data_IF_573378058682
#
_entry.id   IF_573378058682
#
_cell.length_a   1.000
_cell.length_b   1.000
_cell.length_c   1.000
_cell.angle_alpha   90.00
_cell.angle_beta   90.00
_cell.angle_gamma   90.00
#
_symmetry.space_group_name_H-M   'P 1'
#
loop_
_entity.id
_entity.type
_entity.pdbx_description
1 polymer ?
#
# COMPACT_ATOMS: atom_id res chain seq x y z
N UNK A 1 8.33 11.59 -23.09
CA UNK A 1 6.92 12.85 -23.19
C UNK A 1 5.73 11.55 -23.15
N UNK A 2 5.80 11.07 -24.27
CA UNK A 2 4.16 9.75 -24.44
C UNK A 2 4.27 9.07 -23.23
N UNK A 3 5.41 8.29 -22.93
CA UNK A 3 5.21 7.33 -21.00
C UNK A 3 4.68 7.60 -20.00
N UNK A 4 5.53 9.08 -20.13
CA UNK A 4 4.88 10.08 -19.26
C UNK A 4 3.72 10.50 -18.93
N UNK A 5 3.08 10.92 -20.08
CA UNK A 5 2.22 11.61 -20.35
C UNK A 5 0.90 10.13 -20.07
N UNK A 6 1.17 9.10 -20.29
CA UNK A 6 0.24 7.44 -20.41
C UNK A 6 0.16 7.38 -18.62
N UNK A 7 1.17 7.32 -17.93
CA UNK A 7 1.73 7.04 -16.55
C UNK A 7 0.90 7.73 -15.37
N UNK A 8 0.98 9.00 -15.63
CA UNK A 8 0.41 10.49 -15.08
C UNK A 8 -1.54 9.98 -15.69
N UNK A 9 -1.75 9.70 -16.76
CA UNK A 9 -3.24 9.37 -17.01
C UNK A 9 -3.92 8.27 -15.83
N UNK A 10 -2.48 7.06 -15.85
CA UNK A 10 -3.02 5.84 -15.17
C UNK A 10 -3.00 5.83 -13.64
N UNK A 11 -1.97 6.51 -13.37
CA UNK A 11 -2.18 6.99 -11.72
C UNK A 11 -3.42 7.76 -11.45
N UNK A 12 -3.44 8.57 -12.39
CA UNK A 12 -5.01 9.38 -11.87
C UNK A 12 -6.12 8.72 -11.71
N UNK A 13 -6.04 7.79 -12.80
CA UNK A 13 -7.42 6.90 -12.72
C UNK A 13 -7.23 5.94 -11.58
N UNK A 14 -6.26 5.41 -11.32
CA UNK A 14 -6.21 4.64 -10.12
C UNK A 14 -6.39 5.61 -8.48
N UNK A 15 -6.24 6.36 -8.67
CA UNK A 15 -6.50 7.59 -7.80
C UNK A 15 -7.80 8.24 -7.43
N UNK A 16 -8.38 7.99 -8.75
CA UNK A 16 -9.95 8.57 -8.60
C UNK A 16 -10.99 6.99 -8.30
N UNK A 17 -10.72 5.99 -8.58
CA UNK A 17 -10.87 4.19 -8.34
C UNK A 17 -11.06 4.06 -6.74
N UNK A 18 -9.70 4.74 -6.62
CA UNK A 18 -9.74 4.83 -4.73
C UNK A 18 -10.30 5.05 -4.27
N UNK A 19 -10.95 6.83 -4.44
CA UNK A 19 -11.40 7.84 -4.11
C UNK A 19 -13.07 7.18 -3.73
N UNK A 20 -13.29 6.62 -5.46
CA UNK A 20 -14.53 5.95 -5.52
C UNK A 20 -15.15 4.88 -4.37
N UNK A 21 -14.20 3.90 -4.26
CA UNK A 21 -14.09 3.14 -3.38
C UNK A 21 -14.04 3.60 -2.18
N UNK A 22 -13.49 4.73 -1.59
CA UNK A 22 -13.75 5.23 -0.32
C UNK A 22 -12.52 5.06 0.50
N UNK A 23 -11.45 5.00 -0.36
CA UNK A 23 -10.38 5.13 0.10
C UNK A 23 -9.67 6.04 1.11
N UNK A 24 -8.72 6.23 2.28
CA UNK A 24 -8.22 7.75 2.02
C UNK A 24 -7.15 7.81 1.02
N UNK A 25 -7.19 8.90 -0.19
CA UNK A 25 -6.37 9.40 -0.41
C UNK A 25 -6.25 10.37 -1.05
N UNK A 26 -5.51 11.03 -1.33
CA UNK A 26 -5.60 12.86 -2.03
C UNK A 26 -6.68 13.09 -3.05
N UNK A 27 -7.24 13.96 -2.96
CA UNK A 27 -8.67 14.19 -3.82
C UNK A 27 -7.88 14.57 -4.59
N UNK A 28 -8.31 14.42 -6.08
CA UNK A 28 -7.55 15.03 -7.25
C UNK A 28 -8.59 16.36 -7.80
N UNK A 29 -7.09 17.28 -7.87
CA UNK A 29 -7.69 19.00 -8.48
C UNK A 29 -7.31 19.00 -9.98
N UNK A 30 -6.34 18.68 -10.50
CA UNK A 30 -6.19 18.54 -12.00
C UNK A 30 -5.29 17.67 -12.28
N UNK A 31 -5.56 17.51 -13.59
CA UNK A 31 -4.45 16.72 -14.47
C UNK A 31 -4.09 17.08 -15.91
N UNK A 32 -2.51 17.40 -15.60
CA UNK A 32 -2.51 17.98 -17.10
C UNK A 32 -1.09 16.89 -17.65
N UNK A 33 -1.55 16.20 -18.71
CA UNK A 33 -0.70 14.83 -19.08
C UNK A 33 0.36 15.78 -20.32
N UNK A 34 0.07 17.04 -20.78
CA UNK A 34 1.01 17.69 -21.84
C UNK A 34 2.02 18.20 -21.11
N UNK A 35 1.91 19.08 -19.62
CA UNK A 35 2.73 19.54 -18.84
C UNK A 35 3.53 18.72 -17.77
N UNK A 36 2.82 17.01 -17.86
CA UNK A 36 2.96 16.06 -16.75
C UNK A 36 3.19 16.64 -15.50
N UNK A 37 1.88 17.04 -15.01
CA UNK A 37 1.20 17.77 -13.61
C UNK A 37 0.13 17.38 -13.35
N UNK A 38 0.39 17.04 -12.11
CA UNK A 38 -0.66 16.45 -11.39
C UNK A 38 -0.98 17.13 -10.23
N UNK A 39 -2.32 17.71 -9.82
CA UNK A 39 -2.66 18.34 -8.59
C UNK A 39 -3.46 17.74 -7.73
N UNK A 40 -3.29 17.66 -6.58
CA UNK A 40 -4.02 16.56 -5.29
C UNK A 40 -3.61 17.66 -4.24
N UNK A 41 -5.05 17.26 -3.11
CA UNK A 41 -4.94 17.45 -1.71
C UNK A 41 -3.96 17.52 -0.87
N UNK A 42 -3.25 18.30 -0.03
CA UNK A 42 -2.23 17.73 0.79
C UNK A 42 -3.08 17.08 2.06
N UNK A 43 -2.65 15.96 2.49
CA UNK A 43 -2.79 14.95 3.24
C UNK A 43 -2.27 15.50 5.07
N UNK A 44 -3.18 15.76 5.76
CA UNK A 44 -2.55 15.98 7.23
C UNK A 44 -1.60 14.59 7.94
N UNK A 45 -0.91 14.65 8.00
CA UNK A 45 -0.22 13.43 8.92
C UNK A 45 1.37 13.91 8.94
N UNK A 46 2.05 12.80 9.34
CA UNK A 46 3.49 12.24 8.90
C UNK A 46 3.57 10.92 8.25
N UNK A 47 4.43 10.74 7.54
CA UNK A 47 5.10 9.78 7.10
C UNK A 47 5.09 8.47 8.02
N UNK A 48 4.45 7.65 7.53
CA UNK A 48 4.15 6.51 7.96
C UNK A 48 5.14 5.87 8.51
N UNK A 49 6.56 5.88 7.73
CA UNK A 49 7.71 5.30 8.06
C UNK A 49 8.55 5.94 9.10
N UNK A 50 8.27 7.66 9.41
CA UNK A 50 8.46 8.19 10.44
C UNK A 50 7.41 7.76 11.95
N UNK A 51 6.52 7.28 11.70
CA UNK A 51 5.25 7.56 12.63
C UNK A 51 5.79 5.67 13.15
N UNK A 52 5.85 5.04 12.93
CA UNK A 52 6.39 3.47 13.10
C UNK A 52 7.69 3.53 13.98
N UNK A 53 8.44 4.26 13.64
CA UNK A 53 9.84 4.73 14.95
C UNK A 53 9.13 4.93 16.33
N UNK A 54 7.94 5.70 16.21
CA UNK A 54 7.78 5.89 17.69
C UNK A 54 7.70 4.47 18.87
N UNK A 55 7.62 4.95 20.04
CA UNK A 55 7.72 4.12 21.14
C UNK A 55 6.08 3.17 21.11
N UNK A 56 5.57 3.58 20.22
CA UNK A 56 3.72 2.69 20.14
C UNK A 56 3.96 2.94 18.30
N UNK A 57 5.17 2.71 17.51
CA UNK A 57 4.62 2.51 16.32
C UNK A 57 3.65 0.74 15.96
N UNK A 58 4.18 0.35 16.95
CA UNK A 58 3.26 -0.94 15.64
C UNK A 58 1.53 -0.99 15.83
N UNK A 59 1.26 0.20 16.74
CA UNK A 59 -0.11 0.26 16.69
C UNK A 59 -0.53 0.26 15.00
N UNK A 60 0.46 0.78 14.11
CA UNK A 60 0.18 1.36 12.61
C UNK A 60 0.18 -0.12 11.91
N UNK A 61 0.75 -0.96 12.43
CA UNK A 61 0.93 -2.39 11.65
C UNK A 61 -0.47 -3.23 11.50
N UNK A 62 -1.43 -3.40 12.08
CA UNK A 62 -2.74 -3.62 12.06
C UNK A 62 -3.88 -2.88 10.88
N UNK A 63 -3.22 -1.67 11.18
CA UNK A 63 -3.97 -0.51 10.38
C UNK A 63 -3.78 -0.36 9.05
N UNK A 64 -2.38 -0.56 8.08
CA UNK A 64 -2.04 -0.88 7.15
C UNK A 64 -2.02 -2.28 6.51
N UNK A 65 -2.29 -3.29 7.30
CA UNK A 65 -3.04 -4.66 6.92
C UNK A 65 -4.35 -4.44 6.25
N UNK A 66 -4.78 -4.09 7.08
CA UNK A 66 -6.64 -3.43 6.68
C UNK A 66 -6.95 -2.53 5.71
N UNK A 67 -6.06 -1.15 5.38
CA UNK A 67 -5.91 -0.49 4.49
C UNK A 67 -5.15 -1.34 3.08
N UNK A 68 -4.30 -1.57 2.79
CA UNK A 68 -3.74 -2.97 1.67
C UNK A 68 -4.98 -3.87 1.60
N UNK A 69 -5.96 -4.15 2.27
CA UNK A 69 -6.96 -5.31 1.75
C UNK A 69 -7.89 -4.58 1.37
N UNK A 70 -8.01 -3.15 1.30
CA UNK A 70 -9.54 -2.62 1.04
C UNK A 70 -8.54 -2.00 -0.49
N UNK A 71 -7.11 -1.69 -0.67
CA UNK A 71 -6.82 -1.01 -1.94
C UNK A 71 -6.80 -2.60 -3.00
N UNK A 72 -6.41 -3.65 -2.17
CA UNK A 72 -6.56 -5.02 -3.37
C UNK A 72 -8.06 -5.08 -3.55
N UNK A 73 -9.43 -4.93 -2.48
CA UNK A 73 -11.06 -5.21 -2.35
C UNK A 73 -11.24 -4.38 -3.75
N UNK A 74 -10.72 -3.24 -3.82
CA UNK A 74 -11.18 -2.42 -4.66
C UNK A 74 -10.65 -2.71 -6.35
N UNK A 75 -9.93 -3.81 -5.97
CA UNK A 75 -9.39 -4.30 -7.11
C UNK A 75 -8.19 -3.69 -8.28
N UNK A 76 -7.44 -2.37 -6.92
CA UNK A 76 -6.17 -1.92 -7.42
C UNK A 76 -4.83 -2.86 -7.05
N UNK A 77 -3.88 -2.97 -7.46
CA UNK A 77 -2.21 -2.97 -7.07
C UNK A 77 -1.83 -2.17 -6.84
N UNK A 78 -1.26 -1.49 -5.81
CA UNK A 78 -0.02 -0.16 -5.69
C UNK A 78 0.86 -0.51 -6.50
N UNK A 79 1.68 -1.81 -6.82
CA UNK A 79 3.15 -1.88 -6.91
C UNK A 79 4.37 -1.39 -6.42
N UNK A 80 3.83 -0.56 -5.37
CA UNK A 80 5.16 0.19 -4.47
C UNK A 80 4.57 0.39 -3.14
N UNK A 81 3.27 -0.60 -2.23
CA UNK A 81 3.12 -0.21 -0.88
C UNK A 81 4.65 -0.10 0.24
N UNK A 82 5.39 0.69 -0.17
CA UNK A 82 6.20 0.86 1.05
C UNK A 82 5.93 2.12 1.95
N UNK A 83 6.31 2.07 3.26
CA UNK A 83 5.96 2.96 4.47
C UNK A 83 5.83 4.18 4.35
N UNK A 84 6.72 4.51 3.35
CA UNK A 84 6.94 6.41 2.58
C UNK A 84 5.66 6.67 2.27
N UNK A 85 4.71 5.44 1.15
CA UNK A 85 3.68 6.20 0.46
C UNK A 85 2.50 5.72 1.34
N UNK A 86 2.37 5.64 2.78
CA UNK A 86 1.34 6.30 3.23
C UNK A 86 1.82 7.25 4.11
N UNK A 87 0.28 7.88 4.47
CA UNK A 87 0.48 9.17 5.79
C UNK A 87 -0.31 8.53 6.54
N UNK A 88 0.42 8.69 8.36
CA UNK A 88 -0.14 8.64 9.59
C UNK A 88 -0.93 9.69 10.25
N UNK A 89 -1.85 9.79 9.89
CA UNK A 89 -2.98 11.04 11.03
C UNK A 89 -3.03 10.48 12.35
N UNK A 90 -2.54 11.28 13.71
CA UNK A 90 -2.72 10.64 14.85
C UNK A 90 -3.72 10.11 15.26
N UNK A 91 -3.93 8.49 15.74
CA UNK A 91 -4.54 7.69 15.78
C UNK A 91 -5.12 8.47 17.57
N UNK A 92 -6.84 8.73 16.78
CA UNK A 92 -7.45 9.40 17.94
C UNK A 92 -9.04 8.64 17.72
N UNK A 93 -9.36 8.23 18.86
CA UNK A 93 -10.70 7.04 18.98
C UNK A 93 -11.66 7.16 18.00
N UNK A 94 -11.97 6.22 17.18
CA UNK A 94 -13.58 5.69 16.65
C UNK A 94 -13.22 5.24 14.80
N UNK A 95 -11.98 5.68 14.29
CA UNK A 95 -11.98 5.17 13.07
C UNK A 95 -10.57 5.07 12.35
N UNK A 96 -10.51 3.70 12.67
CA UNK A 96 -8.85 3.17 12.43
C UNK A 96 -8.43 3.64 10.68
N UNK A 97 -9.48 3.87 10.11
CA UNK A 97 -9.15 3.77 8.27
C UNK A 97 -8.63 5.84 8.23
N UNK A 98 -9.34 6.42 8.87
CA UNK A 98 -9.38 7.86 8.54
C UNK A 98 -7.87 8.13 9.60
N UNK A 99 -7.18 7.43 9.85
CA UNK A 99 -5.84 7.55 10.79
C UNK A 99 -4.54 6.97 9.77
N UNK A 100 -4.64 6.23 8.83
CA UNK A 100 -3.78 5.87 7.63
C UNK A 100 -4.05 6.50 6.19
N UNK A 101 -3.56 7.20 5.18
CA UNK A 101 -3.84 7.61 4.12
C UNK A 101 -3.11 6.91 3.03
N UNK A 102 -2.87 6.61 1.60
CA UNK A 102 -2.27 6.20 0.74
C UNK A 102 -1.90 7.56 -0.50
N UNK A 103 -0.94 7.38 -0.55
CA UNK A 103 -0.03 8.16 -2.13
C UNK A 103 0.15 7.57 -2.75
N UNK A 104 0.30 7.92 -4.05
CA UNK A 104 1.73 7.33 -4.91
C UNK A 104 1.42 6.34 -5.64
N UNK A 105 0.17 6.31 -6.82
CA UNK A 105 0.10 5.13 -7.60
C UNK A 105 0.77 5.13 -9.39
N UNK A 106 1.73 5.17 -8.83
CA UNK A 106 2.56 5.74 -10.11
C UNK A 106 3.08 4.50 -10.76
N UNK A 107 3.07 3.63 -10.12
CA UNK A 107 3.19 2.14 -10.33
C UNK A 107 2.37 1.05 -10.65
N UNK A 108 0.85 1.51 -9.96
CA UNK A 108 -0.32 1.04 -9.71
C UNK A 108 -0.69 0.54 -10.78
N UNK A 109 -1.44 -0.76 -10.63
CA UNK A 109 -2.40 -1.13 -11.69
C UNK A 109 -3.93 -1.67 -11.03
N UNK A 110 -4.91 -1.48 -12.46
CA UNK A 110 -6.07 -2.41 -11.97
C UNK A 110 -6.21 -3.18 -12.54
N UNK A 111 -6.42 -4.46 -11.09
CA UNK A 111 -5.83 -5.78 -11.03
C UNK A 111 -6.58 -6.83 -10.05
N UNK A 112 -7.44 -7.98 -10.20
CA UNK A 112 -7.85 -8.67 -9.06
C UNK A 112 -6.85 -10.00 -9.11
N UNK A 113 -5.42 -9.58 -9.93
CA UNK A 113 -4.39 -11.29 -9.72
C UNK A 113 -4.43 -11.35 -8.49
N UNK A 114 -4.29 -12.46 -7.76
CA UNK A 114 -3.39 -12.73 -6.41
C UNK A 114 -1.78 -12.47 -6.66
N UNK A 115 -1.19 -13.20 -7.58
CA UNK A 115 0.04 -13.09 -7.48
C UNK A 115 0.43 -11.66 -7.66
N UNK A 116 -0.16 -10.72 -8.03
CA UNK A 116 0.17 -8.95 -8.41
C UNK A 116 -0.22 -8.54 -6.77
N UNK A 117 -1.15 -8.91 -5.87
CA UNK A 117 -1.91 -8.85 -4.65
C UNK A 117 -0.53 -9.14 -3.81
N UNK A 118 -0.02 -10.61 -3.62
CA UNK A 118 1.35 -11.19 -3.49
C UNK A 118 2.46 -10.05 -3.28
N UNK A 119 2.33 -10.01 -4.25
CA UNK A 119 4.11 -9.08 -4.55
C UNK A 119 3.84 -7.77 -3.80
N UNK A 120 2.74 -6.82 -3.72
CA UNK A 120 2.71 -5.90 -3.04
C UNK A 120 3.05 -6.28 -1.33
N UNK A 121 2.12 -7.25 -1.26
CA UNK A 121 2.13 -7.91 0.43
C UNK A 121 3.40 -8.09 0.42
N UNK A 122 4.59 -8.77 -0.62
CA UNK A 122 6.01 -9.44 -0.29
C UNK A 122 6.50 -7.37 0.03
N UNK A 123 6.49 -6.71 -0.92
CA UNK A 123 7.04 -5.20 -1.01
C UNK A 123 6.97 -4.83 0.14
N UNK A 124 5.33 -4.32 0.80
CA UNK A 124 5.61 -3.95 1.95
C UNK A 124 6.16 -4.67 3.16
N UNK A 125 6.23 -5.89 3.43
CA UNK A 125 6.61 -6.53 4.14
C UNK A 125 8.38 -6.62 4.40
N UNK A 126 8.92 -6.45 2.73
CA UNK A 126 10.45 -6.17 2.69
C UNK A 126 11.04 -4.81 3.25
N UNK A 127 9.59 -4.02 3.12
CA UNK A 127 9.67 -2.66 3.18
C UNK A 127 10.06 -2.34 4.83
N UNK A 128 8.87 -3.20 5.94
CA UNK A 128 9.58 -3.04 6.86
C UNK A 128 10.03 -3.70 7.89
N UNK A 129 10.89 -5.35 7.02
CA UNK A 129 11.62 -6.06 7.81
C UNK A 129 13.13 -5.03 7.56
N UNK A 130 13.10 -4.41 6.64
CA UNK A 130 14.28 -3.23 6.21
C UNK A 130 14.56 -2.05 7.25
N UNK A 131 13.49 -1.83 7.83
CA UNK A 131 13.77 0.10 8.15
C UNK A 131 12.82 0.06 9.71
N UNK A 132 12.48 -1.14 9.64
CA UNK A 132 12.03 -1.32 11.53
C UNK A 132 11.45 -2.78 11.65
N UNK A 133 12.78 -3.59 12.18
CA UNK A 133 12.76 -4.96 11.81
C UNK A 133 12.33 -5.67 13.42
N UNK A 134 12.77 -4.08 14.57
CA UNK A 134 12.08 -3.92 15.60
C UNK A 134 10.39 -4.67 15.90
N UNK A 135 9.85 -4.28 14.88
CA UNK A 135 8.41 -4.18 15.01
C UNK A 135 7.97 -5.56 14.44
N UNK A 136 8.73 -6.55 14.39
CA UNK A 136 8.49 -7.95 14.02
C UNK A 136 7.35 -7.91 13.22
N UNK A 137 6.85 -7.20 12.25
CA UNK A 137 5.68 -6.87 11.90
C UNK A 137 4.57 -7.14 10.83
N UNK A 138 5.13 -8.71 10.36
CA UNK A 138 4.41 -9.93 9.81
C UNK A 138 3.21 -10.28 9.78
N UNK A 139 3.22 -10.74 11.17
CA UNK A 139 1.84 -11.42 12.16
C UNK A 139 0.94 -10.28 12.47
N UNK A 140 1.37 -8.94 12.64
CA UNK A 140 0.10 -8.34 12.85
C UNK A 140 -0.30 -8.06 11.62
N UNK A 141 0.15 -7.20 10.57
CA UNK A 141 0.15 -6.76 9.31
C UNK A 141 -0.62 -8.26 8.57
N UNK A 142 -0.21 -9.44 8.49
CA UNK A 142 -0.97 -10.21 7.94
C UNK A 142 -2.19 -11.21 8.43
N UNK A 143 -2.45 -11.09 9.99
CA UNK A 143 -3.40 -11.23 10.87
C UNK A 143 -4.66 -9.75 10.38
N UNK A 144 -4.49 -8.91 10.13
CA UNK A 144 -5.52 -7.76 9.23
C UNK A 144 -5.45 -8.22 8.04
N UNK A 145 -4.26 -8.40 7.30
CA UNK A 145 -4.62 -8.57 5.89
C UNK A 145 -5.71 -9.46 5.65
N UNK A 146 -5.86 -10.99 6.46
CA UNK A 146 -6.30 -12.34 6.64
C UNK A 146 -7.72 -11.70 6.68
N UNK A 147 -8.63 -10.74 7.80
CA UNK A 147 -10.04 -10.44 7.86
C UNK A 147 -10.82 -10.30 6.49
N UNK A 148 -10.25 -9.84 5.17
CA UNK A 148 -10.73 -9.68 4.29
C UNK A 148 -11.04 -11.06 3.81
N UNK A 149 -12.50 -11.46 3.55
CA UNK A 149 -12.48 -12.86 3.12
C UNK A 149 -12.26 -13.28 1.63
N UNK A 150 -11.62 -11.83 0.78
CA UNK A 150 -10.73 -12.74 -0.62
C UNK A 150 -9.75 -13.01 -0.68
N UNK A 151 -8.68 -12.35 0.69
CA UNK A 151 -7.43 -12.99 0.96
C UNK A 151 -6.62 -13.55 0.91
N UNK A 152 -7.11 -15.04 0.64
CA UNK A 152 -6.69 -16.73 0.90
C UNK A 152 -6.44 -16.27 -0.27
N UNK A 153 -6.38 -16.19 -1.90
CA UNK A 153 -5.16 -16.33 -2.65
C UNK A 153 -4.42 -16.05 -2.77
N UNK A 154 -4.01 -14.75 -2.31
CA UNK A 154 -2.89 -13.73 -2.04
C UNK A 154 -1.98 -13.93 -0.87
N UNK A 155 -2.20 -14.74 0.07
CA UNK A 155 -1.68 -15.14 1.03
C UNK A 155 -1.02 -16.41 0.55
N UNK A 156 -1.51 -17.13 0.01
CA UNK A 156 -0.99 -18.65 -0.61
C UNK A 156 0.51 -18.54 -1.42
N UNK A 157 -0.32 -17.31 -2.35
CA UNK A 157 0.70 -16.60 -3.43
C UNK A 157 1.93 -16.10 -2.88
N UNK A 158 1.59 -15.30 -1.81
CA UNK A 158 3.25 -14.72 -0.66
C UNK A 158 3.37 -15.96 -0.19
N UNK A 159 3.19 -17.15 0.13
CA UNK A 159 4.07 -18.20 0.91
C UNK A 159 4.98 -19.20 0.03
N UNK A 160 4.20 -19.06 -2.01
CA UNK A 160 4.57 -19.78 -2.21
C UNK A 160 6.29 -18.60 -3.29
N UNK A 161 5.71 -17.46 -3.04
CA UNK A 161 7.27 -16.63 -3.47
C UNK A 161 8.31 -16.55 -2.58
N UNK A 162 7.86 -16.63 -1.00
CA UNK A 162 8.97 -16.87 -0.57
C UNK A 162 9.97 -18.10 -0.36
N UNK A 163 9.38 -19.41 -0.69
CA UNK A 163 9.98 -20.40 -0.70
C UNK A 163 10.54 -20.32 -1.95
N UNK A 164 10.05 -20.00 -3.25
CA UNK A 164 11.34 -19.98 -3.94
C UNK A 164 12.25 -18.72 -4.15
N UNK A 165 11.94 -17.88 -3.32
CA UNK A 165 13.40 -17.27 -2.92
C UNK A 165 14.46 -17.64 -2.04
N UNK A 166 13.69 -18.53 -1.10
CA UNK A 166 15.08 -19.17 -0.73
C UNK A 166 15.60 -20.62 -1.28
N UNK A 167 15.11 -20.89 -2.57
CA UNK A 167 15.49 -21.64 -3.21
C UNK A 167 16.96 -21.39 -4.05
N UNK A 168 16.09 -20.13 -4.42
CA UNK A 168 17.24 -19.14 -5.04
C UNK A 168 18.88 -18.84 -4.49
N UNK A 169 18.43 -18.40 -3.21
CA UNK A 169 19.81 -18.29 -2.46
C UNK A 169 20.36 -19.36 -1.85
N UNK A 170 19.59 -20.87 -2.19
CA UNK A 170 20.90 -22.07 -1.61
C UNK A 170 21.31 -22.70 -2.87
N UNK A 171 21.30 -21.77 -3.94
CA UNK A 171 21.66 -22.60 -5.54
C UNK A 171 22.94 -21.41 -6.18
N UNK A 172 23.12 -20.34 -5.48
CA UNK A 172 23.67 -19.10 -6.39
C UNK A 172 25.36 -18.98 -5.01
#
# INVERSE_FOLDING_TARGET
VRLVAERLRAEARLLERASEAGLPVPSLYAVDPTAATLVMSQLPGDLLEHALRAPNGAVWLPLLGELLAHIHAAGIIHGDPTTSNFIARGASDGDALGHLSVIDFGLGVASDDDEQRATDLRVLLESLEAHHPELNARELLLAAYREWNCSAGALERLAALEQRGRYNLIRG
#
